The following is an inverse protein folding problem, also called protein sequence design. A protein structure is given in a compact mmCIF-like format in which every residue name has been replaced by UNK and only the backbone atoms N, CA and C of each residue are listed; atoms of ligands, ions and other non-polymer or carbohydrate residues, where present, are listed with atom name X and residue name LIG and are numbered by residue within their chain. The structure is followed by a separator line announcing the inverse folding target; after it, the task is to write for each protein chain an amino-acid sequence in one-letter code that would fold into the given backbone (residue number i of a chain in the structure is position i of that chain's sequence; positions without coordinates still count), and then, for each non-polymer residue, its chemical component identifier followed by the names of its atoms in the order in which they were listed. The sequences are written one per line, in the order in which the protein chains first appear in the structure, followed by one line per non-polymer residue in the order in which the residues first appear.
data_IF_967877869285
#
_entry.id   IF_967877869285
#
_cell.length_a   1.000
_cell.length_b   1.000
_cell.length_c   1.000
_cell.angle_alpha   90.00
_cell.angle_beta   90.00
_cell.angle_gamma   90.00
#
_symmetry.space_group_name_H-M   'P 1'
#
loop_
_entity.id
_entity.type
_entity.pdbx_description
1 polymer ?
#
# COMPACT_ATOMS: atom_id res chain seq x y z
N UNK A 1 -6.52 1.27 68.78
CA UNK A 1 -8.50 1.19 68.43
C UNK A 1 -8.68 2.51 67.49
N UNK A 2 -9.42 2.06 66.81
CA UNK A 2 -10.04 2.39 65.70
C UNK A 2 -8.79 3.17 64.39
N UNK A 3 -9.23 1.97 63.12
CA UNK A 3 -9.18 2.18 61.95
C UNK A 3 -10.54 2.21 61.33
N UNK A 4 -10.11 2.69 59.84
CA UNK A 4 -11.27 2.79 59.07
C UNK A 4 -10.23 3.20 57.76
N UNK A 5 -10.65 3.20 56.10
CA UNK A 5 -11.47 1.77 55.53
C UNK A 5 -10.60 1.95 54.33
N UNK A 6 -10.72 1.13 53.19
CA UNK A 6 -10.39 0.81 51.98
C UNK A 6 -11.70 1.25 51.36
N UNK A 7 -11.60 2.09 50.51
CA UNK A 7 -12.30 2.28 49.39
C UNK A 7 -11.62 2.28 48.03
N UNK A 8 -11.89 0.80 47.44
CA UNK A 8 -11.92 0.58 45.65
C UNK A 8 -12.73 1.95 44.99
N UNK A 9 -12.15 2.25 44.02
CA UNK A 9 -12.54 2.62 43.01
C UNK A 9 -12.94 1.99 42.25
N UNK A 10 -14.00 2.47 41.15
CA UNK A 10 -14.72 1.53 39.99
C UNK A 10 -13.68 0.92 39.31
N UNK A 11 -14.18 -0.35 38.71
CA UNK A 11 -13.61 -0.74 37.31
C UNK A 11 -13.56 0.32 36.05
N UNK A 12 -13.27 0.79 35.22
CA UNK A 12 -13.78 1.37 34.08
C UNK A 12 -13.83 0.34 32.97
N UNK A 13 -15.19 -0.04 32.98
CA UNK A 13 -15.54 -1.26 31.99
C UNK A 13 -16.33 -0.30 31.08
N UNK A 14 -16.58 0.77 30.28
CA UNK A 14 -16.80 1.13 29.25
C UNK A 14 -15.81 1.31 28.03
N UNK A 15 -14.40 1.45 27.50
CA UNK A 15 -13.95 1.19 27.10
C UNK A 15 -13.73 -0.01 26.27
N UNK A 16 -13.98 -0.92 26.51
CA UNK A 16 -13.59 -2.24 26.27
C UNK A 16 -14.90 -2.77 25.53
N UNK A 17 -15.93 -2.75 25.49
CA UNK A 17 -17.23 -2.78 24.82
C UNK A 17 -17.22 -1.82 23.35
N UNK A 18 -16.97 -1.15 23.56
CA UNK A 18 -16.64 0.13 22.06
C UNK A 18 -15.60 -0.67 21.40
N UNK A 19 -14.08 -1.46 21.75
CA UNK A 19 -13.65 -1.89 20.76
C UNK A 19 -13.86 -2.85 20.37
N UNK A 20 -14.77 -3.39 20.75
CA UNK A 20 -15.70 -4.67 20.34
C UNK A 20 -16.54 -4.11 19.34
N UNK A 21 -17.38 -3.26 19.08
CA UNK A 21 -18.25 -2.90 18.54
C UNK A 21 -18.02 -2.29 17.20
N UNK A 22 -16.87 -1.43 17.25
CA UNK A 22 -15.69 -1.03 15.85
C UNK A 22 -15.52 -2.50 15.20
N UNK A 23 -14.08 -3.32 16.09
CA UNK A 23 -13.88 -4.32 15.38
C UNK A 23 -15.11 -5.55 14.71
N UNK A 24 -16.38 -5.40 15.28
CA UNK A 24 -17.56 -6.26 14.39
C UNK A 24 -17.61 -5.52 13.24
N UNK A 25 -18.10 -4.04 13.23
CA UNK A 25 -18.67 -3.15 12.35
C UNK A 25 -17.49 -2.98 10.97
N UNK A 26 -16.38 -3.21 11.39
CA UNK A 26 -15.26 -2.90 10.38
C UNK A 26 -15.10 -4.81 9.61
N UNK A 27 -15.32 -5.76 10.17
CA UNK A 27 -15.26 -6.95 9.77
C UNK A 27 -16.58 -7.25 8.83
N UNK A 28 -17.57 -6.69 8.94
CA UNK A 28 -19.03 -7.06 8.32
C UNK A 28 -18.95 -6.04 6.74
N UNK A 29 -17.73 -5.13 7.08
CA UNK A 29 -17.76 -3.92 5.18
C UNK A 29 -16.79 -5.17 4.51
N UNK A 30 -16.06 -5.93 4.66
CA UNK A 30 -14.92 -7.39 4.65
C UNK A 30 -15.47 -7.98 3.70
N UNK A 31 -16.73 -8.60 4.27
CA UNK A 31 -17.47 -9.51 3.28
C UNK A 31 -18.22 -9.45 2.90
N UNK A 32 -18.58 -8.28 2.11
CA UNK A 32 -19.91 -7.92 1.66
C UNK A 32 -19.82 -7.90 -0.06
N UNK A 33 -18.43 -8.07 -0.70
CA UNK A 33 -18.44 -8.39 -1.91
C UNK A 33 -18.06 -9.80 -2.30
N UNK A 34 -18.64 -10.79 -2.07
CA UNK A 34 -18.81 -12.04 -2.47
C UNK A 34 -19.86 -12.63 -3.17
N UNK A 35 -20.39 -12.55 -4.51
CA UNK A 35 -20.91 -13.08 -5.10
C UNK A 35 -22.42 -13.17 -5.46
N UNK A 36 -23.80 -12.92 -5.69
CA UNK A 36 -24.76 -12.78 -6.01
C UNK A 36 -25.03 -13.83 -6.79
N UNK A 37 -24.63 -14.76 -6.52
CA UNK A 37 -24.95 -16.17 -7.39
C UNK A 37 -26.59 -16.45 -8.01
N UNK A 38 -26.86 -16.45 -9.53
CA UNK A 38 -28.04 -16.85 -10.14
C UNK A 38 -28.36 -17.70 -9.47
N UNK A 39 -28.97 -17.83 -8.80
CA UNK A 39 -30.22 -18.77 -8.76
C UNK A 39 -31.21 -19.33 -9.68
N UNK A 40 -31.16 -20.42 -10.26
CA UNK A 40 -31.96 -21.18 -11.35
C UNK A 40 -33.17 -21.33 -10.38
N UNK A 41 -34.16 -21.02 -11.17
CA UNK A 41 -35.84 -21.50 -10.38
C UNK A 41 -36.59 -21.83 -11.21
N UNK A 42 -36.84 -23.44 -11.60
CA UNK A 42 -37.82 -24.18 -12.20
C UNK A 42 -39.23 -23.10 -11.81
N UNK A 43 -39.95 -23.37 -13.68
CA UNK A 43 -40.82 -24.14 -13.87
C UNK A 43 -41.63 -23.94 -14.91
N UNK A 44 -42.26 -25.08 -15.73
CA UNK A 44 -42.50 -25.47 -17.05
C UNK A 44 -43.16 -25.08 -17.65
N UNK A 45 -43.57 -24.79 -18.90
CA UNK A 45 -44.57 -25.04 -19.80
C UNK A 45 -44.12 -25.58 -21.31
N UNK A 46 -44.16 -26.95 -21.50
CA UNK A 46 -44.91 -27.23 -22.64
C UNK A 46 -44.39 -27.81 -23.58
N UNK A 47 -44.68 -28.36 -24.55
CA UNK A 47 -45.02 -28.73 -26.22
C UNK A 47 -43.86 -28.96 -27.03
N UNK A 48 -43.70 -30.04 -27.60
CA UNK A 48 -43.89 -30.93 -28.80
C UNK A 48 -42.52 -30.33 -29.74
N UNK A 49 -42.49 -31.78 -29.97
CA UNK A 49 -41.31 -32.19 -31.81
C UNK A 49 -40.20 -32.90 -31.74
N UNK A 50 -40.46 -34.35 -31.76
CA UNK A 50 -40.73 -35.04 -32.45
C UNK A 50 -39.93 -35.20 -33.76
N UNK A 51 -38.21 -35.41 -33.55
CA UNK A 51 -37.65 -36.76 -34.34
C UNK A 51 -36.22 -36.88 -34.08
N UNK A 52 -36.30 -38.10 -34.26
CA UNK A 52 -35.54 -39.03 -34.70
C UNK A 52 -33.73 -39.17 -34.92
N UNK A 53 -33.40 -40.03 -35.49
CA UNK A 53 -33.03 -41.12 -34.69
C UNK A 53 -31.91 -41.93 -35.11
N UNK A 54 -31.26 -42.27 -34.49
CA UNK A 54 -30.10 -43.60 -34.79
C UNK A 54 -28.35 -43.61 -35.53
N UNK A 55 -27.91 -44.33 -35.35
CA UNK A 55 -26.94 -45.10 -36.00
C UNK A 55 -25.05 -44.58 -35.53
N UNK A 56 -24.86 -45.10 -34.42
CA UNK A 56 -24.23 -46.67 -34.91
C UNK A 56 -22.57 -46.16 -35.79
N UNK A 57 -21.66 -47.04 -34.51
CA UNK A 57 -20.70 -47.61 -34.63
C UNK A 57 -19.61 -47.61 -35.41
N UNK A 58 -18.59 -48.33 -34.76
CA UNK A 58 -16.98 -48.86 -35.53
C UNK A 58 -15.38 -48.33 -35.61
N UNK A 59 -14.60 -48.39 -35.10
CA UNK A 59 -13.81 -49.54 -34.77
C UNK A 59 -12.68 -48.36 -35.43
N UNK A 60 -11.29 -48.63 -34.91
CA UNK A 60 -10.14 -49.10 -35.64
C UNK A 60 -9.00 -48.60 -34.99
N UNK A 61 -7.59 -48.80 -34.02
CA UNK A 61 -6.43 -49.05 -33.94
C UNK A 61 -5.20 -48.44 -35.08
N UNK A 62 -4.68 -47.10 -34.64
CA UNK A 62 -3.37 -47.35 -34.97
C UNK A 62 -2.62 -45.53 -34.61
N UNK A 63 -1.68 -45.97 -33.64
CA UNK A 63 -0.92 -44.55 -33.39
C UNK A 63 -0.30 -44.08 -33.91
N UNK A 64 0.14 -42.83 -33.99
CA UNK A 64 1.07 -41.98 -34.09
C UNK A 64 1.40 -40.78 -32.85
N UNK A 65 2.48 -41.38 -32.54
CA UNK A 65 3.23 -40.60 -31.11
C UNK A 65 4.15 -39.26 -32.32
N UNK A 66 3.17 -38.17 -32.26
CA UNK A 66 3.31 -36.91 -32.31
C UNK A 66 3.76 -37.04 -30.44
N UNK A 67 5.17 -36.73 -30.81
CA UNK A 67 5.48 -36.03 -29.59
C UNK A 67 5.70 -34.10 -29.77
N UNK A 68 4.58 -33.73 -29.37
CA UNK A 68 4.14 -32.47 -29.03
C UNK A 68 5.31 -32.01 -28.16
N UNK A 69 6.15 -31.36 -29.05
CA UNK A 69 7.16 -30.56 -28.63
C UNK A 69 6.65 -29.41 -27.00
N UNK A 70 6.11 -30.15 -25.97
CA UNK A 70 6.56 -29.00 -25.18
C UNK A 70 6.80 -27.69 -25.11
N UNK A 71 6.00 -27.15 -25.70
CA UNK A 71 6.70 -25.84 -25.81
C UNK A 71 6.05 -25.48 -24.08
N UNK A 72 7.43 -24.90 -23.75
CA UNK A 72 8.14 -24.61 -22.49
C UNK A 72 7.35 -22.80 -22.42
N UNK A 73 6.04 -23.44 -22.45
CA UNK A 73 5.58 -21.68 -22.26
C UNK A 73 5.73 -21.93 -20.20
N UNK A 74 7.45 -21.25 -20.14
CA UNK A 74 7.07 -20.76 -18.97
C UNK A 74 6.53 -19.01 -18.77
N UNK A 75 5.83 -19.21 -17.89
CA UNK A 75 4.52 -18.23 -17.78
C UNK A 75 5.48 -17.00 -17.80
N UNK A 76 4.87 -15.84 -18.57
CA UNK A 76 6.05 -14.83 -18.32
C UNK A 76 5.73 -14.26 -16.72
N UNK A 77 7.45 -14.14 -16.37
CA UNK A 77 7.27 -13.94 -14.60
C UNK A 77 6.97 -12.41 -14.68
N UNK A 78 6.79 -11.77 -13.53
CA UNK A 78 6.93 -10.25 -13.26
C UNK A 78 7.77 -9.68 -12.97
N UNK A 79 7.93 -8.60 -13.31
CA UNK A 79 9.43 -7.53 -13.52
C UNK A 79 9.67 -7.48 -11.59
N UNK A 80 10.56 -7.40 -11.47
CA UNK A 80 10.84 -6.92 -9.63
C UNK A 80 11.45 -5.75 -8.98
N UNK A 81 10.58 -5.73 -8.06
CA UNK A 81 10.40 -4.33 -7.03
C UNK A 81 11.08 -4.04 -5.87
N UNK A 82 11.98 -3.82 -5.52
CA UNK A 82 12.56 -3.26 -4.14
C UNK A 82 11.31 -2.54 -3.25
N UNK A 83 11.40 -3.33 -2.60
CA UNK A 83 10.37 -2.96 -1.93
C UNK A 83 11.01 -2.35 -0.05
N UNK A 84 10.85 -1.60 0.72
CA UNK A 84 11.17 -1.09 1.98
C UNK A 84 9.93 -0.91 3.06
N UNK A 85 10.22 -0.90 4.23
CA UNK A 85 8.93 0.08 5.27
C UNK A 85 8.54 0.45 4.97
N UNK A 86 7.26 1.00 5.35
CA UNK A 86 6.34 2.26 5.27
C UNK A 86 7.25 3.20 5.85
N UNK A 87 8.18 3.58 6.96
CA UNK A 87 8.35 4.48 7.18
C UNK A 87 10.09 5.13 6.88
N UNK A 88 10.10 4.29 5.88
CA UNK A 88 11.32 4.73 5.21
C UNK A 88 11.48 5.22 4.39
N UNK A 89 12.54 6.57 4.52
CA UNK A 89 12.65 7.66 3.88
C UNK A 89 13.62 7.32 2.17
N UNK A 90 13.87 5.68 2.17
CA UNK A 90 14.40 5.44 0.53
C UNK A 90 13.33 5.54 -0.52
N UNK A 91 13.76 6.61 -1.33
CA UNK A 91 12.68 6.91 -2.89
C UNK A 91 13.46 5.88 -3.43
N UNK A 92 14.79 6.12 -4.15
CA UNK A 92 15.50 5.28 -4.91
C UNK A 92 16.37 4.39 -4.20
N UNK A 93 16.69 3.45 -5.15
CA UNK A 93 18.09 2.27 -4.91
C UNK A 93 18.49 2.62 -6.33
N UNK A 94 20.24 2.27 -6.23
CA UNK A 94 20.71 1.60 -7.56
C UNK A 94 20.94 0.26 -7.65
N UNK A 95 21.25 -0.29 -8.86
CA UNK A 95 21.71 -1.41 -9.16
C UNK A 95 22.89 -1.70 -8.48
N UNK A 96 23.84 -1.01 -8.42
CA UNK A 96 25.06 -1.24 -7.64
C UNK A 96 24.60 -1.50 -5.92
N UNK A 97 23.77 -0.36 -5.62
CA UNK A 97 23.11 -0.84 -4.10
C UNK A 97 22.47 -1.99 -3.81
N UNK A 98 21.79 -2.51 -5.18
CA UNK A 98 21.26 -3.61 -4.66
C UNK A 98 21.92 -4.69 -4.55
N UNK A 99 22.85 -4.80 -5.71
CA UNK A 99 24.08 -5.64 -6.03
C UNK A 99 25.04 -6.39 -4.35
N UNK A 100 25.01 -5.19 -3.87
CA UNK A 100 26.25 -4.94 -2.76
C UNK A 100 25.13 -5.27 -1.18
N UNK A 101 23.95 -5.07 -1.37
CA UNK A 101 22.75 -5.10 -0.72
C UNK A 101 23.23 -6.44 0.47
N UNK A 102 23.56 -6.47 1.88
CA UNK A 102 23.27 -7.51 2.72
C UNK A 102 22.00 -7.64 3.07
N UNK A 103 21.35 -9.13 3.15
CA UNK A 103 20.36 -9.59 3.57
C UNK A 103 19.14 -9.40 2.87
N UNK A 104 19.16 -8.84 1.15
CA UNK A 104 18.27 -8.30 0.61
C UNK A 104 17.23 -9.55 0.34
N UNK A 105 16.10 -9.16 0.97
CA UNK A 105 14.92 -10.27 1.37
C UNK A 105 14.62 -10.72 -0.30
N UNK A 106 14.51 -12.07 -0.58
CA UNK A 106 13.93 -12.48 -1.68
C UNK A 106 13.31 -13.62 -1.52
N UNK A 107 12.13 -14.34 -1.75
CA UNK A 107 11.30 -15.38 -2.54
C UNK A 107 12.09 -15.92 -2.90
N UNK A 108 11.97 -17.92 -2.32
CA UNK A 108 12.46 -18.48 -2.80
C UNK A 108 12.66 -19.24 -4.29
N UNK A 109 10.83 -18.88 -4.81
CA UNK A 109 10.57 -18.73 -6.31
C UNK A 109 11.41 -17.92 -7.24
N UNK A 110 11.52 -16.85 -6.92
CA UNK A 110 12.59 -15.74 -7.91
C UNK A 110 14.13 -15.50 -7.80
N UNK A 111 14.21 -16.18 -6.39
CA UNK A 111 15.84 -16.53 -6.20
C UNK A 111 17.04 -16.59 -7.24
N UNK A 112 16.59 -16.93 -8.72
CA UNK A 112 17.73 -17.34 -9.54
C UNK A 112 17.68 -15.91 -10.26
N UNK A 113 16.85 -15.92 -10.87
CA UNK A 113 15.96 -14.27 -11.56
C UNK A 113 16.79 -13.34 -10.72
N UNK A 114 16.28 -13.31 -9.40
CA UNK A 114 16.77 -11.99 -8.98
C UNK A 114 18.77 -11.94 -8.79
N UNK A 115 19.02 -13.47 -8.71
CA UNK A 115 20.58 -13.31 -8.88
C UNK A 115 21.11 -12.79 -10.40
N UNK A 116 20.36 -13.42 -11.33
CA UNK A 116 20.96 -12.68 -12.48
C UNK A 116 20.35 -11.20 -12.82
N UNK A 117 19.53 -10.98 -11.88
CA UNK A 117 19.82 -9.29 -12.66
C UNK A 117 20.52 -8.23 -11.27
N UNK A 118 20.40 -8.72 -10.29
CA UNK A 118 21.45 -7.87 -9.09
C UNK A 118 22.55 -8.41 -9.08
N UNK A 119 22.68 -9.44 -9.94
CA UNK A 119 24.32 -10.04 -9.07
C UNK A 119 24.09 -10.38 -8.11
N UNK A 120 24.78 -12.27 -7.67
CA UNK A 120 24.76 -12.63 -6.54
C UNK A 120 25.18 -12.24 -5.69
N UNK A 121 23.80 -11.59 -4.44
CA UNK A 121 23.97 -10.96 -3.43
C UNK A 121 24.18 -12.05 -2.08
N UNK A 122 24.58 -11.89 -0.90
CA UNK A 122 23.84 -12.71 -0.05
C UNK A 122 22.25 -12.63 0.74
N UNK A 123 21.44 -13.01 -0.18
CA UNK A 123 20.30 -12.91 -0.34
C UNK A 123 19.84 -13.31 1.01
N UNK A 124 18.82 -12.78 1.75
CA UNK A 124 18.24 -13.81 3.36
C UNK A 124 17.08 -14.21 1.78
N UNK A 125 16.83 -15.28 2.16
CA UNK A 125 15.81 -16.37 1.56
C UNK A 125 14.21 -16.68 1.86
N UNK A 126 13.33 -16.10 1.50
CA UNK A 126 12.17 -16.53 2.41
C UNK A 126 11.23 -17.53 2.16
N UNK A 127 10.63 -18.12 2.66
CA UNK A 127 10.10 -19.35 1.72
C UNK A 127 8.61 -18.93 0.70
N UNK A 128 8.26 -17.64 0.73
CA UNK A 128 7.70 -17.17 -0.53
C UNK A 128 7.60 -15.13 -0.81
N UNK A 129 7.47 -15.01 -1.59
CA UNK A 129 7.16 -13.43 -1.78
C UNK A 129 6.06 -12.77 -0.75
N UNK A 130 5.17 -13.75 -0.18
CA UNK A 130 4.21 -12.74 1.07
C UNK A 130 5.21 -12.86 2.31
N UNK A 131 6.14 -13.61 2.20
CA UNK A 131 7.13 -13.54 3.57
C UNK A 131 7.86 -12.74 3.35
N UNK A 132 8.47 -12.29 2.66
CA UNK A 132 9.47 -11.00 1.80
C UNK A 132 8.54 -10.17 2.39
N UNK A 133 7.54 -9.73 1.97
CA UNK A 133 6.54 -8.44 2.59
C UNK A 133 6.23 -8.46 3.34
N UNK A 134 6.01 -9.65 4.45
CA UNK A 134 5.71 -9.41 5.70
C UNK A 134 6.92 -9.49 6.89
N UNK A 135 8.12 -9.54 5.91
CA UNK A 135 8.98 -9.52 7.03
C UNK A 135 9.78 -7.73 7.02
N UNK A 136 9.61 -7.32 5.82
CA UNK A 136 9.79 -6.07 5.18
C UNK A 136 9.20 -4.55 6.08
N UNK A 137 7.79 -5.69 5.97
CA UNK A 137 6.87 -4.80 6.31
C UNK A 137 7.03 -4.56 8.15
N UNK A 138 7.37 -5.28 8.87
CA UNK A 138 7.55 -5.61 10.53
C UNK A 138 8.92 -4.78 10.97
N UNK A 139 9.48 -4.83 9.60
CA UNK A 139 11.22 -4.77 9.94
C UNK A 139 11.90 -3.78 9.12
N UNK A 140 12.07 -2.37 10.33
CA UNK A 140 12.76 -1.32 9.66
C UNK A 140 13.78 -1.29 9.21
N UNK A 141 13.99 -0.53 7.93
CA UNK A 141 15.42 -0.86 7.54
C UNK A 141 15.46 -2.43 6.30
N UNK A 142 14.97 -3.46 6.36
CA UNK A 142 15.03 -4.27 6.01
C UNK A 142 14.79 -3.76 4.14
N UNK A 143 14.95 -4.44 3.25
CA UNK A 143 15.19 -4.54 2.24
C UNK A 143 14.57 -5.43 1.58
N UNK A 144 13.35 -5.59 0.38
CA UNK A 144 13.03 -6.64 -0.31
C UNK A 144 13.04 -6.67 -1.95
N UNK A 145 12.69 -7.61 -2.04
CA UNK A 145 12.43 -7.77 -3.93
C UNK A 145 11.34 -8.78 -4.22
N UNK A 146 10.66 -8.20 -4.51
CA UNK A 146 9.44 -9.23 -5.14
C UNK A 146 8.60 -8.92 -6.43
N UNK A 147 8.01 -9.95 -6.93
CA UNK A 147 7.50 -9.32 -8.53
C UNK A 147 6.45 -8.06 -8.17
N UNK A 148 6.23 -7.15 -9.00
CA UNK A 148 5.36 -6.02 -8.89
C UNK A 148 3.59 -6.15 -8.15
N UNK A 149 3.08 -7.61 -8.79
CA UNK A 149 1.96 -7.52 -8.41
C UNK A 149 2.04 -8.03 -6.80
N UNK A 150 2.81 -8.26 -6.37
CA UNK A 150 2.94 -8.54 -4.80
C UNK A 150 3.46 -7.61 -3.69
N UNK A 151 3.36 -6.07 -4.52
CA UNK A 151 3.23 -4.74 -4.25
C UNK A 151 1.79 -4.24 -3.23
N UNK A 152 1.97 -4.24 -2.01
CA UNK A 152 0.71 -4.20 -1.45
C UNK A 152 0.97 -2.95 -0.61
N UNK A 153 -0.06 -2.28 0.21
CA UNK A 153 -0.34 -0.98 0.82
C UNK A 153 0.95 -1.47 2.29
N UNK A 154 1.12 -2.49 2.83
CA UNK A 154 2.01 -2.54 3.73
C UNK A 154 3.57 -2.26 3.90
N UNK A 155 4.03 -1.88 2.44
CA UNK A 155 4.96 -1.79 1.75
C UNK A 155 5.21 -0.95 1.18
N UNK A 156 6.05 -0.40 0.72
CA UNK A 156 6.37 0.89 -0.16
C UNK A 156 7.73 0.21 -1.31
N UNK A 157 7.01 0.74 -2.31
CA UNK A 157 7.77 0.49 -3.81
C UNK A 157 8.88 1.69 -4.03
N UNK A 158 10.33 0.95 -4.17
CA UNK A 158 11.55 1.71 -4.47
C UNK A 158 11.73 2.16 -5.99
N UNK A 159 11.88 2.73 -6.28
CA UNK A 159 12.00 2.58 -7.50
C UNK A 159 14.24 2.41 -7.62
N UNK A 160 14.69 2.10 -9.00
CA UNK A 160 16.07 1.51 -9.68
C UNK A 160 16.21 2.81 -10.46
N UNK A 161 17.75 2.70 -9.70
CA UNK A 161 18.17 4.24 -10.80
C UNK A 161 17.51 5.59 -11.35
N UNK A 162 16.33 5.57 -10.72
CA UNK A 162 15.49 6.72 -10.95
C UNK A 162 13.89 6.54 -11.34
N UNK A 163 13.86 5.27 -12.02
CA UNK A 163 13.05 4.64 -12.67
C UNK A 163 12.02 3.92 -11.89
N UNK A 164 11.08 4.25 -11.83
CA UNK A 164 10.02 3.98 -10.73
C UNK A 164 8.90 2.67 -12.10
N UNK A 165 8.77 1.44 -11.19
CA UNK A 165 7.77 0.51 -11.94
C UNK A 165 6.40 1.18 -12.04
N UNK A 166 5.55 1.26 -10.74
CA UNK A 166 4.81 1.76 -10.60
C UNK A 166 4.17 2.84 -10.68
N UNK A 167 5.17 3.75 -11.96
CA UNK A 167 4.48 4.88 -12.31
C UNK A 167 3.93 5.22 -13.85
N UNK A 168 3.15 5.71 -14.26
CA UNK A 168 2.32 5.44 -15.22
C UNK A 168 3.30 5.87 -16.37
N UNK A 169 4.64 6.92 -16.33
CA UNK A 169 4.83 7.78 -17.48
C UNK A 169 6.18 6.91 -17.98
N UNK A 170 6.78 5.72 -17.10
CA UNK A 170 7.85 5.42 -16.98
C UNK A 170 8.43 3.75 -17.16
N UNK A 171 7.84 2.67 -17.67
CA UNK A 171 7.61 1.34 -16.93
C UNK A 171 8.91 0.45 -18.31
N UNK A 172 8.92 1.55 -19.41
CA UNK A 172 9.49 0.55 -20.57
C UNK A 172 11.31 0.20 -20.39
N UNK A 173 11.66 1.08 -19.25
CA UNK A 173 13.28 1.09 -19.42
C UNK A 173 13.73 0.60 -17.56
N UNK A 174 12.77 0.08 -17.30
CA UNK A 174 13.09 -0.29 -15.70
C UNK A 174 14.31 -1.71 -15.29
N UNK A 175 14.73 -1.52 -14.60
CA UNK A 175 16.21 -2.31 -14.36
C UNK A 175 16.17 -3.59 -13.73
N UNK A 176 14.87 -3.69 -13.33
CA UNK A 176 15.14 -5.13 -12.56
C UNK A 176 13.49 -5.97 -13.76
N UNK A 177 13.22 -5.50 -14.92
CA UNK A 177 12.27 -6.30 -15.83
C UNK A 177 13.23 -6.90 -16.86
N UNK A 178 13.29 -8.82 -16.47
CA UNK A 178 13.26 -9.39 -17.43
C UNK A 178 12.64 -9.30 -18.81
N UNK A 179 13.29 -9.77 -19.84
CA UNK A 179 12.73 -10.20 -21.29
C UNK A 179 11.88 -11.06 -21.05
N UNK A 180 10.56 -10.52 -21.29
CA UNK A 180 9.24 -11.29 -21.77
C UNK A 180 8.76 -11.09 -20.48
N UNK A 181 9.25 -10.06 -19.58
CA UNK A 181 8.56 -10.21 -18.09
C UNK A 181 7.20 -9.12 -18.13
N UNK A 182 5.99 -9.85 -17.26
CA UNK A 182 5.21 -8.62 -17.21
C UNK A 182 5.54 -7.75 -16.15
N UNK A 183 4.48 -6.63 -16.66
CA UNK A 183 5.10 -5.21 -15.77
C UNK A 183 3.18 -4.53 -15.66
N UNK A 184 3.20 -3.63 -14.69
CA UNK A 184 2.10 -2.88 -14.36
C UNK A 184 1.33 -2.10 -16.36
N UNK A 185 0.47 -2.40 -16.27
CA UNK A 185 -0.07 -1.58 -17.06
C UNK A 185 -0.20 -0.31 -17.41
N UNK A 186 0.16 0.74 -17.68
CA UNK A 186 0.10 2.12 -17.18
C UNK A 186 -0.53 2.73 -17.41
N UNK A 187 -1.67 2.39 -18.58
CA UNK A 187 -3.13 3.04 -18.37
C UNK A 187 -4.00 2.68 -17.70
N UNK A 188 -3.72 1.82 -16.64
CA UNK A 188 -4.37 0.74 -15.58
C UNK A 188 -3.91 1.46 -14.45
N UNK A 189 -2.71 2.22 -14.23
CA UNK A 189 -1.95 2.38 -12.82
C UNK A 189 -3.04 3.95 -12.71
N UNK A 190 -3.27 4.08 -11.69
CA UNK A 190 -3.81 5.24 -10.89
C UNK A 190 -3.25 5.71 -9.70
N UNK A 191 -2.73 7.05 -9.83
CA UNK A 191 -1.77 7.83 -8.52
C UNK A 191 -3.02 8.47 -7.86
N UNK A 192 -3.06 7.88 -6.44
CA UNK A 192 -3.96 7.95 -5.41
C UNK A 192 -3.16 8.75 -4.43
N UNK A 193 -2.98 9.95 -4.23
CA UNK A 193 -2.54 10.66 -2.80
C UNK A 193 -3.58 11.12 -2.23
N UNK A 194 -3.03 10.31 -0.50
CA UNK A 194 -3.98 10.56 0.57
C UNK A 194 -3.10 11.95 1.68
N UNK A 195 -3.70 13.10 1.40
CA UNK A 195 -3.18 14.13 2.31
C UNK A 195 -2.75 14.59 3.81
N UNK A 196 -3.73 13.28 4.30
CA UNK A 196 -3.92 13.72 5.48
C UNK A 196 -4.92 14.13 6.08
N UNK A 197 -4.95 14.45 7.69
CA UNK A 197 -5.71 15.69 8.02
C UNK A 197 -5.28 17.11 7.87
N UNK A 198 -6.19 17.58 7.40
CA UNK A 198 -6.08 19.10 7.04
C UNK A 198 -6.73 19.97 7.79
N UNK A 199 -6.43 20.94 8.38
CA UNK A 199 -6.86 21.22 9.01
C UNK A 199 -7.36 23.32 8.92
N UNK A 200 -8.35 23.41 8.51
CA UNK A 200 -8.98 24.97 8.10
C UNK A 200 -9.09 25.84 9.33
N UNK A 201 -7.90 25.62 10.52
CA UNK A 201 -8.72 27.05 11.43
C UNK A 201 -7.66 28.37 10.90
N UNK A 202 -7.97 29.25 12.07
CA UNK A 202 -7.69 30.57 11.84
C UNK A 202 -6.15 31.13 11.22
N UNK A 203 -5.38 29.52 11.42
CA UNK A 203 -3.88 29.67 10.88
C UNK A 203 -3.96 29.81 9.68
N UNK A 204 -4.78 29.22 8.48
CA UNK A 204 -4.97 29.33 7.54
C UNK A 204 -4.83 30.73 6.80
N UNK A 205 -6.36 31.13 7.18
CA UNK A 205 -6.87 32.78 7.48
C UNK A 205 -5.87 33.48 7.39
N UNK A 206 -4.94 33.37 8.51
CA UNK A 206 -3.98 34.61 9.17
C UNK A 206 -3.14 34.57 8.11
N UNK A 207 -2.66 33.25 7.73
CA UNK A 207 -1.13 33.17 6.72
C UNK A 207 -1.37 33.88 5.31
N UNK A 208 -2.45 33.44 4.86
CA UNK A 208 -2.82 33.77 3.51
C UNK A 208 -3.30 34.92 3.38
N UNK A 209 -4.27 35.50 4.57
CA UNK A 209 -4.77 36.60 4.37
C UNK A 209 -4.08 37.76 5.15
N UNK A 210 -3.95 37.58 6.42
CA UNK A 210 -3.24 38.81 7.51
C UNK A 210 -2.09 39.29 7.23
N UNK A 211 -1.45 37.95 6.87
CA UNK A 211 0.15 37.82 6.41
C UNK A 211 0.30 38.40 4.92
N UNK A 212 -0.97 37.99 4.11
CA UNK A 212 -0.59 38.34 2.91
C UNK A 212 0.14 37.07 1.55
N UNK A 213 0.21 36.17 2.25
CA UNK A 213 1.10 35.04 2.01
C UNK A 213 0.86 34.34 0.63
N UNK A 214 -0.23 34.82 0.13
CA UNK A 214 -0.92 34.43 -0.62
C UNK A 214 -2.07 32.74 -1.00
N UNK A 215 -2.94 32.31 -1.71
CA UNK A 215 -3.71 31.64 -1.70
C UNK A 215 -2.80 30.10 -1.77
N UNK A 216 -1.89 30.74 -2.62
CA UNK A 216 -1.27 29.20 -3.09
C UNK A 216 0.04 28.82 -1.56
N UNK A 217 -0.19 29.68 -0.77
CA UNK A 217 1.14 29.40 0.66
C UNK A 217 1.12 28.02 1.26
N UNK A 218 0.13 27.19 0.86
CA UNK A 218 -0.30 25.98 1.96
C UNK A 218 0.63 24.72 0.92
N UNK A 219 0.65 24.84 -0.59
CA UNK A 219 0.54 24.16 -1.79
C UNK A 219 2.16 24.13 -2.01
N UNK A 220 3.18 25.92 -1.90
CA UNK A 220 4.07 26.27 -1.89
C UNK A 220 5.18 25.44 -0.86
N UNK A 221 4.64 24.52 -0.43
CA UNK A 221 5.36 23.76 0.75
C UNK A 221 6.97 23.11 0.27
N UNK A 222 7.81 22.66 0.80
CA UNK A 222 8.87 21.79 0.63
C UNK A 222 9.40 20.83 1.55
N UNK A 223 11.06 20.45 1.49
CA UNK A 223 11.10 20.15 3.00
C UNK A 223 11.42 21.18 3.93
N UNK A 224 11.17 20.60 5.39
CA UNK A 224 11.59 21.71 6.31
C UNK A 224 12.34 20.65 7.43
N UNK A 225 13.86 21.17 7.65
CA UNK A 225 14.53 20.86 9.00
C UNK A 225 13.47 21.10 10.35
N UNK A 226 13.23 20.47 11.49
CA UNK A 226 13.16 20.37 12.84
C UNK A 226 14.25 21.42 13.58
N UNK A 227 14.42 22.78 13.39
CA UNK A 227 15.74 23.46 14.38
C UNK A 227 15.83 23.30 15.41
N UNK A 228 14.67 22.94 16.22
CA UNK A 228 14.12 22.89 18.07
C UNK A 228 13.05 22.41 18.34
N UNK A 229 13.18 21.86 19.41
CA UNK A 229 12.12 21.21 20.04
C UNK A 229 12.31 21.74 21.52
N UNK A 230 10.92 22.11 21.56
CA UNK A 230 10.97 22.68 23.30
C UNK A 230 9.25 21.86 23.69
N UNK A 231 9.58 20.85 24.95
CA UNK A 231 8.47 20.28 25.80
C UNK A 231 7.46 21.64 26.29
N UNK A 232 6.39 21.21 26.26
CA UNK A 232 5.21 21.82 26.75
C UNK A 232 4.24 21.21 27.38
N UNK A 233 3.61 21.07 28.91
CA UNK A 233 2.73 20.49 29.56
C UNK A 233 1.16 20.56 28.61
N UNK A 234 0.51 19.37 28.73
CA UNK A 234 -0.31 19.42 27.85
C UNK A 234 -1.42 18.64 28.60
N UNK A 235 -2.90 19.22 28.51
CA UNK A 235 -3.89 18.17 29.23
C UNK A 235 -4.47 17.31 28.28
N UNK A 236 -3.90 17.57 27.25
CA UNK A 236 -4.81 16.63 26.23
C UNK A 236 -3.60 15.79 25.61
N UNK A 237 -2.73 15.34 26.00
CA UNK A 237 -1.61 14.38 25.62
C UNK A 237 -1.47 13.27 26.64
N UNK A 238 -1.64 11.85 26.34
CA UNK A 238 -0.93 10.91 26.87
C UNK A 238 -0.28 11.21 28.29
N UNK A 239 1.02 11.83 27.10
CA UNK A 239 1.96 11.55 27.99
C UNK A 239 1.97 12.89 28.94
N UNK A 240 1.07 13.99 29.17
CA UNK A 240 1.15 15.29 29.86
C UNK A 240 2.03 16.26 29.20
N UNK A 241 2.28 15.54 28.39
CA UNK A 241 3.91 16.80 27.49
C UNK A 241 3.31 17.01 25.67
N UNK A 242 3.64 17.71 25.58
CA UNK A 242 3.78 18.07 23.67
C UNK A 242 4.67 18.28 23.74
N UNK A 243 5.38 18.57 22.07
CA UNK A 243 6.58 19.72 22.10
C UNK A 243 6.31 20.40 20.98
N UNK A 244 6.41 21.90 21.02
CA UNK A 244 6.77 23.05 20.29
C UNK A 244 8.12 22.23 19.36
N UNK A 245 8.04 22.87 17.84
CA UNK A 245 9.15 22.62 17.42
C UNK A 245 9.17 24.02 16.40
N UNK A 246 10.41 24.49 16.37
CA UNK A 246 10.75 25.32 15.31
C UNK A 246 11.31 24.51 13.71
N UNK A 247 10.84 25.20 12.82
CA UNK A 247 10.87 24.32 11.70
C UNK A 247 11.45 25.37 10.80
N UNK A 248 12.41 25.50 9.85
CA UNK A 248 13.24 25.85 8.89
C UNK A 248 12.97 25.35 7.43
N UNK A 249 12.81 25.92 6.25
CA UNK A 249 12.65 25.63 4.95
C UNK A 249 13.55 25.42 4.45
N UNK A 250 13.68 23.87 4.10
CA UNK A 250 15.55 23.54 3.47
C UNK A 250 15.42 23.26 2.10
N UNK A 251 14.34 23.55 1.03
CA UNK A 251 14.42 22.94 -0.29
C UNK A 251 13.18 22.98 -0.81
N UNK A 252 13.16 22.93 -2.08
CA UNK A 252 12.01 22.53 -3.09
C UNK A 252 10.77 23.18 -2.74
N UNK A 253 10.80 24.60 -2.92
CA UNK A 253 9.17 24.97 -2.90
C UNK A 253 8.77 24.51 -4.03
N UNK A 254 7.29 24.53 -3.83
CA UNK A 254 6.31 24.30 -4.47
C UNK A 254 6.00 22.64 -4.72
N UNK A 255 7.13 21.99 -4.02
CA UNK A 255 6.58 20.04 -4.12
C UNK A 255 5.54 19.66 -3.83
N UNK A 256 5.11 19.86 -3.06
CA UNK A 256 3.89 19.52 -1.96
C UNK A 256 2.72 19.64 -3.60
N UNK A 257 2.96 20.95 -3.57
CA UNK A 257 2.00 21.45 -5.04
C UNK A 257 2.03 20.02 -6.30
N UNK A 258 3.88 20.11 -6.75
CA UNK A 258 3.93 19.41 -7.92
C UNK A 258 3.40 17.54 -7.56
N UNK A 259 3.57 17.55 -6.46
CA UNK A 259 3.18 15.88 -5.90
C UNK A 259 1.51 15.19 -6.03
N UNK A 260 1.07 16.75 -5.48
CA UNK A 260 -0.48 16.33 -5.66
C UNK A 260 -1.42 16.55 -7.17
N UNK A 261 -0.35 17.52 -7.90
CA UNK A 261 -0.59 17.76 -9.16
C UNK A 261 -0.69 16.63 -9.97
N UNK A 262 0.22 15.74 -9.83
CA UNK A 262 0.47 14.44 -10.20
C UNK A 262 -0.31 13.27 -9.81
N UNK A 263 -1.65 13.59 -9.07
CA UNK A 263 -2.34 12.47 -8.44
C UNK A 263 -3.39 12.63 -9.25
N UNK A 264 -4.10 11.39 -10.04
CA UNK A 264 -5.45 11.11 -10.58
C UNK A 264 -6.03 11.57 -9.51
N UNK A 265 -5.85 11.07 -8.13
CA UNK A 265 -7.03 11.46 -6.85
C UNK A 265 -5.77 11.79 -5.94
N UNK A 266 -6.66 12.75 -5.29
CA UNK A 266 -6.03 13.16 -3.92
C UNK A 266 -7.02 13.31 -3.06
N UNK A 267 -6.62 12.54 -1.92
CA UNK A 267 -8.41 12.66 -0.65
C UNK A 267 -7.05 13.08 0.86
N UNK A 268 -8.05 13.92 1.10
CA UNK A 268 -7.86 14.16 2.42
C UNK A 268 -8.85 14.65 3.28
N UNK A 269 -8.54 14.14 4.72
CA UNK A 269 -9.62 14.52 5.35
C UNK A 269 -9.87 15.68 6.09
N UNK A 270 -10.72 16.53 6.30
CA UNK A 270 -11.12 17.72 6.83
C UNK A 270 -11.15 17.36 9.08
N UNK A 271 -10.31 18.30 9.13
CA UNK A 271 -10.35 17.97 10.67
C UNK A 271 -10.36 19.19 11.39
N UNK A 272 -11.44 19.70 12.03
CA UNK A 272 -11.74 21.23 12.18
C UNK A 272 -11.51 20.79 14.42
N UNK A 273 -10.63 21.81 14.62
CA UNK A 273 -11.00 21.53 16.39
C UNK A 273 -12.01 21.76 16.72
N UNK A 274 -12.98 21.11 17.27
CA UNK A 274 -14.32 21.56 18.21
C UNK A 274 -13.57 21.70 19.64
N UNK A 275 -14.38 23.32 19.59
CA UNK A 275 -14.35 23.74 21.31
C UNK A 275 -15.31 23.32 22.01
N UNK A 276 -14.92 23.08 23.16
CA UNK A 276 -15.18 22.23 24.21
C UNK A 276 -16.84 22.72 24.51
N UNK A 277 -17.68 23.85 23.81
CA UNK A 277 -18.66 24.07 23.83
C UNK A 277 -19.51 24.40 22.63
N UNK A 278 -18.90 24.14 21.92
CA UNK A 278 -19.75 24.07 20.29
C UNK A 278 -20.47 23.67 20.18
N UNK A 279 -21.75 24.41 19.55
CA UNK A 279 -22.99 24.04 19.35
C UNK A 279 -23.33 23.40 17.73
N UNK A 280 -22.48 23.60 17.12
CA UNK A 280 -22.39 22.88 16.17
C UNK A 280 -20.56 23.27 15.30
N UNK A 281 -20.20 21.79 14.10
CA UNK A 281 -18.97 22.16 13.52
C UNK A 281 -18.57 23.20 12.71
#
# INVERSE_FOLDING_TARGET
MRGEKHAKGPLRTPVMMAVIAVMISTFALLVGCSSEGSKDQPDGSRRTGENQQAGATRGGENGDARTEAASDHSEPQAALVPIAHLSSTLENVSMEELSGARGLAVGRGYREEAAGLVGSPRFESFASDDAVVDHVSKTPGALGLVPWDEVGPSVRAVSVDGVPLLDSDRGADYPLRLEGATVPDPEKLQRVVVGGDIVLDRGQYYTVIQKGMGIDFPLDGGYAAVTSRVPEQSAYSETGVIHQFTAERTGRAGAVRKYLSGADLTLANFENPVIRDAVWH
#
